data_IF_933388022731
#
_entry.id   IF_933388022731
#
_cell.length_a   1.000
_cell.length_b   1.000
_cell.length_c   1.000
_cell.angle_alpha   90.00
_cell.angle_beta   90.00
_cell.angle_gamma   90.00
#
_symmetry.space_group_name_H-M   'P 1'
#
loop_
_entity.id
_entity.type
_entity.pdbx_description
1 polymer ?
#
# COMPACT_ATOMS: atom_id res chain seq x y z
N UNK A 1 -10.20 -25.90 -8.17
CA UNK A 1 -9.94 -24.49 -8.74
C UNK A 1 -9.05 -23.93 -7.59
N UNK A 2 -7.80 -23.44 -7.82
CA UNK A 2 -7.07 -22.53 -6.68
C UNK A 2 -7.75 -21.45 -6.63
N UNK A 3 -8.69 -20.95 -5.47
CA UNK A 3 -9.03 -19.42 -5.26
C UNK A 3 -7.92 -18.40 -5.24
N UNK A 4 -6.66 -18.76 -5.47
CA UNK A 4 -5.58 -17.73 -5.16
C UNK A 4 -5.30 -17.57 -6.97
N UNK A 5 -5.59 -17.47 -7.89
CA UNK A 5 -5.28 -16.90 -9.28
C UNK A 5 -6.47 -16.85 -10.48
N UNK A 6 -7.39 -16.24 -10.27
CA UNK A 6 -8.41 -16.19 -11.38
C UNK A 6 -7.58 -15.32 -12.26
N UNK A 7 -7.91 -15.57 -13.50
CA UNK A 7 -6.98 -15.41 -14.74
C UNK A 7 -7.21 -13.57 -15.39
N UNK A 8 -6.93 -12.79 -14.68
CA UNK A 8 -7.00 -10.91 -15.02
C UNK A 8 -5.56 -10.42 -14.42
N UNK A 9 -4.48 -11.03 -14.96
CA UNK A 9 -3.39 -10.45 -14.86
C UNK A 9 -3.17 -9.72 -16.39
N UNK A 10 -4.18 -8.82 -16.35
CA UNK A 10 -3.70 -7.29 -17.30
C UNK A 10 -2.58 -6.65 -16.90
N UNK A 11 -1.13 -6.51 -17.65
CA UNK A 11 -0.06 -5.95 -17.45
C UNK A 11 -0.08 -4.58 -16.39
N UNK A 12 -0.56 -4.13 -15.02
CA UNK A 12 -1.11 -3.49 -14.30
C UNK A 12 0.15 -3.91 -12.65
N UNK A 13 1.24 -3.06 -12.59
CA UNK A 13 2.15 -3.05 -11.38
C UNK A 13 1.13 -3.24 -10.18
N UNK A 14 1.02 -4.52 -9.23
CA UNK A 14 0.28 -4.59 -8.30
C UNK A 14 1.27 -3.32 -7.09
N UNK A 15 0.56 -3.58 -5.91
CA UNK A 15 1.22 -2.94 -4.94
C UNK A 15 1.94 -3.71 -4.92
N UNK A 16 1.55 -5.13 -4.63
CA UNK A 16 2.81 -6.01 -4.15
C UNK A 16 3.91 -6.32 -4.99
N UNK A 17 3.73 -6.17 -6.04
CA UNK A 17 4.97 -5.94 -7.08
C UNK A 17 5.84 -4.73 -6.72
N UNK A 18 5.27 -3.70 -6.37
CA UNK A 18 6.38 -2.62 -6.20
C UNK A 18 6.72 -2.61 -4.76
N UNK A 19 6.18 -3.36 -3.74
CA UNK A 19 6.53 -3.48 -2.23
C UNK A 19 7.67 -4.84 -2.25
N UNK A 20 7.58 -5.48 -3.47
CA UNK A 20 8.68 -6.96 -3.41
C UNK A 20 9.83 -6.10 -4.14
N UNK A 21 9.51 -5.34 -5.30
CA UNK A 21 10.80 -4.68 -6.45
C UNK A 21 11.38 -3.07 -5.27
N UNK A 22 10.77 -2.95 -4.40
CA UNK A 22 11.91 -1.68 -4.27
C UNK A 22 12.12 -2.02 -2.45
N UNK A 23 11.95 -3.54 -2.08
CA UNK A 23 12.42 -4.27 -0.76
C UNK A 23 11.68 -3.08 0.53
N UNK A 24 10.47 -2.98 0.39
CA UNK A 24 9.36 -1.86 1.16
C UNK A 24 8.84 -2.69 2.59
N UNK A 25 9.55 -2.15 3.73
CA UNK A 25 9.17 -2.70 4.94
C UNK A 25 7.45 -2.48 4.95
N UNK A 26 6.79 -3.04 6.13
CA UNK A 26 5.39 -3.20 6.50
C UNK A 26 4.41 -1.83 6.12
N UNK A 27 5.62 -0.45 7.24
CA UNK A 27 4.73 0.47 7.06
C UNK A 27 4.68 1.20 5.70
N UNK A 28 5.75 1.31 4.81
CA UNK A 28 6.10 1.82 3.62
C UNK A 28 5.48 1.15 2.79
N UNK A 29 5.07 0.03 2.61
CA UNK A 29 4.22 -1.23 1.44
C UNK A 29 2.91 -0.68 2.20
N UNK A 30 2.40 -0.26 3.28
CA UNK A 30 1.03 -0.15 3.45
C UNK A 30 0.86 1.43 2.65
N UNK A 31 2.14 2.40 2.47
CA UNK A 31 1.70 3.82 2.45
C UNK A 31 1.69 3.72 0.79
N UNK A 32 2.18 3.19 0.04
CA UNK A 32 1.67 2.99 -1.32
C UNK A 32 1.02 2.26 -1.49
N UNK A 33 0.41 1.05 -0.76
CA UNK A 33 -0.93 0.11 -1.17
C UNK A 33 -2.02 1.42 -0.95
N UNK A 34 -2.31 2.23 0.22
CA UNK A 34 -3.26 3.01 0.14
C UNK A 34 -2.88 4.27 -0.68
N UNK A 35 -2.21 4.80 -1.03
CA UNK A 35 -2.01 5.75 -2.23
C UNK A 35 -2.72 5.35 -3.69
N UNK A 36 -2.04 4.06 -3.66
CA UNK A 36 -2.68 3.77 -5.09
C UNK A 36 -4.04 3.04 -5.27
N UNK A 37 -4.31 3.11 -3.89
CA UNK A 37 -5.78 2.42 -3.64
C UNK A 37 -7.42 3.83 -3.93
N UNK A 38 -6.39 5.33 -3.22
CA UNK A 38 -7.40 6.04 -3.37
C UNK A 38 -7.85 6.87 -4.23
N UNK A 39 -9.43 6.73 -3.99
CA UNK A 39 -10.89 7.19 -5.55
C UNK A 39 -11.01 5.24 -6.34
N UNK A 40 -10.49 4.26 -6.19
CA UNK A 40 -10.13 3.15 -6.97
C UNK A 40 -11.48 2.11 -5.82
N UNK A 41 -11.31 2.37 -4.86
CA UNK A 41 -12.18 0.86 -3.88
C UNK A 41 -13.48 1.91 -3.50
N UNK A 42 -14.65 1.05 -4.79
CA UNK A 42 -15.99 1.56 -4.16
C UNK A 42 -16.23 1.28 -2.49
N UNK A 43 -17.34 2.42 -2.39
CA UNK A 43 -18.03 2.71 -0.99
C UNK A 43 -16.62 3.04 0.06
N UNK A 44 -15.29 3.61 -0.58
CA UNK A 44 -14.33 3.83 0.64
C UNK A 44 -14.16 5.24 -0.08
N UNK A 45 -13.79 6.08 0.98
CA UNK A 45 -13.49 7.88 0.57
C UNK A 45 -12.06 8.03 0.40
N UNK A 46 -11.52 8.48 -0.81
CA UNK A 46 -9.86 8.46 -1.19
C UNK A 46 -9.73 9.22 -0.21
N UNK A 47 -9.99 10.48 0.71
CA UNK A 47 -9.33 10.99 2.26
C UNK A 47 -9.19 9.81 3.21
N UNK A 48 -10.18 8.45 2.92
CA UNK A 48 -9.96 7.76 3.94
C UNK A 48 -8.60 7.03 4.04
N UNK A 49 -8.40 6.99 2.39
CA UNK A 49 -7.10 6.58 2.34
C UNK A 49 -5.96 6.90 2.33
N UNK A 50 -5.71 8.36 1.77
CA UNK A 50 -5.05 9.07 2.17
C UNK A 50 -4.80 9.13 3.63
N UNK A 51 -5.37 9.25 4.42
CA UNK A 51 -5.35 9.24 5.71
C UNK A 51 -4.69 8.34 6.28
N UNK A 52 -4.95 6.92 6.01
CA UNK A 52 -4.77 5.71 6.48
C UNK A 52 -2.74 5.95 5.85
N UNK A 53 -2.37 6.14 4.79
CA UNK A 53 -1.00 6.38 3.87
C UNK A 53 -0.58 7.13 4.56
N UNK A 54 -1.12 8.14 5.31
CA UNK A 54 -0.14 9.56 6.50
C UNK A 54 -0.29 8.53 7.61
N UNK A 55 -0.69 7.87 8.25
CA UNK A 55 -0.68 7.52 9.25
C UNK A 55 0.50 6.67 9.09
N UNK A 56 0.84 5.73 8.50
CA UNK A 56 2.05 4.42 8.17
C UNK A 56 3.30 5.36 7.73
N UNK A 57 3.38 6.45 6.88
CA UNK A 57 4.26 7.30 6.90
C UNK A 57 4.57 7.93 8.44
N UNK A 58 3.90 8.29 9.24
CA UNK A 58 3.86 9.18 10.35
C UNK A 58 4.85 8.04 11.00
N UNK A 59 4.01 6.75 11.28
CA UNK A 59 4.30 5.93 12.44
C UNK A 59 5.76 5.31 11.67
N UNK A 60 5.97 5.53 10.50
CA UNK A 60 7.45 5.18 9.50
C UNK A 60 8.34 6.03 10.27
N UNK A 61 8.47 7.09 10.09
CA UNK A 61 9.08 8.72 10.35
C UNK A 61 9.14 8.35 12.03
N UNK A 62 8.24 7.97 12.94
CA UNK A 62 8.25 8.23 14.32
C UNK A 62 9.22 6.97 14.81
N UNK A 63 9.30 5.73 14.02
CA UNK A 63 10.43 4.63 14.32
C UNK A 63 11.84 4.99 14.14
N UNK A 64 11.70 5.58 12.94
CA UNK A 64 13.83 6.02 12.28
C UNK A 64 13.88 6.91 13.43
N UNK A 65 12.99 7.63 13.71
CA UNK A 65 13.73 9.29 14.71
C UNK A 65 13.99 8.58 16.36
N UNK A 66 13.50 7.01 15.97
CA UNK A 66 14.43 6.80 17.99
C UNK A 66 15.30 5.50 17.47
N UNK A 67 15.86 5.19 16.38
CA UNK A 67 17.03 4.62 15.92
C UNK A 67 18.09 5.66 15.94
N UNK A 68 17.90 7.19 15.89
CA UNK A 68 18.92 8.20 16.14
C UNK A 68 18.97 8.38 17.49
#
# INVERSE_FOLDING_TARGET
MDKANPQHYQNTVTPIDIIEMYDLNFSLGNVIKYVLRAGKKAGESDLDDLSKALWYLNREIEFRKKDI
#
